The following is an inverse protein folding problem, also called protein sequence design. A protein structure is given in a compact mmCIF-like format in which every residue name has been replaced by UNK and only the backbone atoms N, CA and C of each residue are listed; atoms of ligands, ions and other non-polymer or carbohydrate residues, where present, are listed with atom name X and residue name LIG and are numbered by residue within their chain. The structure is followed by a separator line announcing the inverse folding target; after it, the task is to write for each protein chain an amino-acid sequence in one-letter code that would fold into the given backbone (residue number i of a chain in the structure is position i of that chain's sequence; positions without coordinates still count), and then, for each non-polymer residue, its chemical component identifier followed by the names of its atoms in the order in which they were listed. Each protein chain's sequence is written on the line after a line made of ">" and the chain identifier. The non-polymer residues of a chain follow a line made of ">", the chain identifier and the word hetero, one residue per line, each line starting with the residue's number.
data_IF_154641804596
#
_entry.id   IF_154641804596
#
_cell.length_a   1.000
_cell.length_b   1.000
_cell.length_c   1.000
_cell.angle_alpha   90.00
_cell.angle_beta   90.00
_cell.angle_gamma   90.00
#
_symmetry.space_group_name_H-M   'P 1'
#
loop_
_entity.id
_entity.type
_entity.pdbx_description
1 polymer ?
#
# COMPACT_ATOMS: atom_id res chain seq x y z
N UNK A 1 10.13 5.57 2.13
CA UNK A 1 10.35 5.92 1.10
C UNK A 1 9.93 4.65 -0.08
N UNK A 2 8.86 4.50 -1.05
CA UNK A 2 8.58 3.77 -2.00
C UNK A 2 9.08 4.01 -3.24
N UNK A 3 10.26 2.81 -3.34
CA UNK A 3 10.83 2.78 -4.84
C UNK A 3 9.91 3.59 -6.27
N UNK A 4 10.31 4.19 -6.80
CA UNK A 4 9.77 4.23 -7.85
C UNK A 4 10.07 3.54 -9.14
N UNK A 5 9.85 3.83 -10.77
CA UNK A 5 10.22 2.74 -11.18
C UNK A 5 9.19 3.41 -12.56
N UNK A 6 9.55 3.11 -14.23
CA UNK A 6 8.69 3.07 -15.11
C UNK A 6 8.18 4.65 -14.95
N UNK A 7 9.34 5.75 -15.31
CA UNK A 7 9.01 7.28 -15.73
C UNK A 7 8.51 7.21 -17.08
N UNK A 8 7.93 8.14 -16.99
CA UNK A 8 7.83 8.89 -18.19
C UNK A 8 7.34 10.07 -18.36
N UNK A 9 7.76 11.11 -19.35
CA UNK A 9 7.72 12.44 -19.50
C UNK A 9 7.18 12.76 -20.61
N UNK A 10 6.17 14.48 -20.60
CA UNK A 10 5.85 14.65 -21.99
C UNK A 10 6.79 15.06 -23.01
N UNK A 11 7.66 15.04 -22.54
CA UNK A 11 8.79 15.46 -23.56
C UNK A 11 10.48 15.73 -23.08
N UNK A 12 11.46 15.36 -23.86
CA UNK A 12 12.81 15.53 -23.29
C UNK A 12 13.45 16.85 -23.79
N UNK A 13 13.90 17.39 -22.95
CA UNK A 13 14.99 18.84 -23.65
C UNK A 13 16.31 18.33 -22.83
N UNK A 14 17.11 18.95 -23.40
CA UNK A 14 18.42 19.28 -22.73
C UNK A 14 19.20 18.12 -21.70
N UNK A 15 18.86 16.76 -22.29
CA UNK A 15 19.25 15.60 -21.91
C UNK A 15 18.54 14.95 -20.33
N UNK A 16 17.57 16.18 -20.32
CA UNK A 16 16.91 16.07 -18.84
C UNK A 16 15.51 14.79 -19.06
N UNK A 17 16.15 13.60 -19.00
CA UNK A 17 15.35 12.41 -19.02
C UNK A 17 14.36 12.10 -17.51
N UNK A 18 13.51 11.36 -17.80
CA UNK A 18 12.55 10.99 -16.52
C UNK A 18 13.18 10.66 -15.39
N UNK A 19 14.15 9.87 -15.29
CA UNK A 19 14.84 8.52 -14.45
C UNK A 19 15.52 9.40 -13.42
N UNK A 20 15.92 11.04 -13.81
CA UNK A 20 16.92 11.86 -13.15
C UNK A 20 16.34 12.24 -11.94
N UNK A 21 14.65 12.29 -11.82
CA UNK A 21 14.21 12.60 -10.78
C UNK A 21 13.51 11.20 -10.00
N UNK A 22 13.89 10.29 -9.76
CA UNK A 22 13.66 8.90 -9.14
C UNK A 22 15.48 8.31 -8.76
N UNK A 23 16.49 8.80 -9.52
CA UNK A 23 17.67 8.29 -9.25
C UNK A 23 18.19 8.27 -7.51
N UNK A 24 17.53 8.87 -6.67
CA UNK A 24 18.21 9.15 -5.48
C UNK A 24 18.99 9.87 -4.63
N UNK A 25 19.13 10.95 -6.14
CA UNK A 25 20.31 11.96 -5.44
C UNK A 25 19.04 13.63 -5.59
N UNK A 26 19.41 14.33 -4.28
CA UNK A 26 19.01 15.25 -4.10
C UNK A 26 19.24 16.94 -4.78
N UNK A 27 20.48 16.20 -5.55
CA UNK A 27 21.29 17.58 -5.84
C UNK A 27 19.80 18.16 -7.39
N UNK A 28 19.75 19.74 -6.65
CA UNK A 28 19.08 20.53 -7.32
C UNK A 28 19.60 21.24 -8.36
N UNK A 29 20.72 21.40 -8.66
CA UNK A 29 22.00 22.16 -9.60
C UNK A 29 21.47 21.42 -10.84
N UNK A 30 21.00 22.20 -12.06
CA UNK A 30 20.84 21.34 -12.87
C UNK A 30 22.47 20.72 -14.06
N UNK A 31 23.09 21.52 -13.82
CA UNK A 31 24.55 20.55 -14.22
C UNK A 31 24.98 19.81 -13.24
N UNK A 32 24.63 19.43 -11.93
CA UNK A 32 24.75 18.15 -11.22
C UNK A 32 24.53 16.97 -11.66
N UNK A 33 23.71 16.91 -13.05
CA UNK A 33 22.57 15.82 -14.10
C UNK A 33 21.65 15.01 -13.09
N UNK A 34 21.32 15.95 -12.00
CA UNK A 34 20.23 15.39 -11.37
C UNK A 34 18.74 15.77 -11.46
N UNK A 35 18.54 16.45 -12.66
CA UNK A 35 17.02 17.07 -13.08
C UNK A 35 16.84 16.59 -14.43
N UNK A 36 15.16 16.89 -14.53
CA UNK A 36 14.54 16.51 -15.33
C UNK A 36 14.52 17.70 -16.14
N UNK A 37 14.12 17.77 -17.29
CA UNK A 37 13.98 18.76 -18.07
C UNK A 37 12.80 18.60 -19.17
N UNK A 38 11.77 19.13 -19.34
CA UNK A 38 10.98 19.18 -20.82
C UNK A 38 11.19 20.18 -21.65
N UNK A 39 10.15 20.17 -22.93
CA UNK A 39 10.57 21.34 -24.36
C UNK A 39 9.48 22.01 -23.11
N UNK A 40 9.85 23.36 -24.15
CA UNK A 40 8.55 24.30 -23.67
C UNK A 40 7.16 23.91 -23.89
N UNK A 41 6.33 23.79 -23.19
CA UNK A 41 5.22 23.14 -23.13
C UNK A 41 4.05 23.26 -21.91
N UNK A 42 3.16 22.78 -21.53
CA UNK A 42 2.45 22.15 -20.29
C UNK A 42 2.37 20.94 -20.37
N UNK A 43 4.03 20.80 -19.67
CA UNK A 43 4.63 19.86 -19.32
C UNK A 43 3.87 18.65 -18.37
N UNK A 44 4.31 17.52 -18.15
CA UNK A 44 3.67 16.25 -16.90
C UNK A 44 4.95 15.03 -16.99
N UNK A 45 5.08 14.96 -15.67
CA UNK A 45 6.02 13.66 -15.17
C UNK A 45 5.30 12.79 -14.55
N UNK A 46 5.52 12.03 -14.51
CA UNK A 46 5.06 10.97 -14.11
C UNK A 46 6.18 9.11 -13.37
N UNK A 47 6.05 8.43 -12.61
CA UNK A 47 6.55 7.51 -12.08
C UNK A 47 5.89 6.57 -11.64
N UNK A 48 5.69 5.46 -11.72
CA UNK A 48 4.81 3.65 -10.72
C UNK A 48 5.38 3.69 -9.19
N UNK A 49 5.15 3.38 -8.77
CA UNK A 49 5.26 2.11 -7.78
C UNK A 49 5.68 0.75 -7.81
N UNK A 50 6.29 0.22 -7.73
CA UNK A 50 6.44 -1.17 -7.94
C UNK A 50 4.90 -1.94 -7.36
N UNK A 51 3.86 -1.60 -6.53
CA UNK A 51 3.13 -2.74 -5.90
C UNK A 51 1.84 -1.40 -5.54
N UNK A 52 0.74 -1.84 -5.57
CA UNK A 52 -0.22 -0.95 -5.47
C UNK A 52 -0.11 -0.20 -3.89
N UNK A 53 -0.18 0.58 -3.80
CA UNK A 53 0.40 1.37 -1.97
C UNK A 53 -0.44 2.40 -1.92
N UNK A 54 -0.83 2.72 -0.43
CA UNK A 54 -1.52 3.49 0.27
C UNK A 54 0.18 5.10 0.45
N UNK A 55 -0.26 5.51 -0.75
CA UNK A 55 0.88 6.74 -1.01
C UNK A 55 -0.33 7.89 0.26
N UNK A 56 1.14 7.98 1.37
CA UNK A 56 0.97 9.13 2.40
C UNK A 56 1.21 10.34 2.30
N UNK A 57 2.74 10.46 1.36
CA UNK A 57 2.98 11.71 1.26
C UNK A 57 3.84 11.95 -0.13
N UNK A 58 3.66 12.82 -0.36
CA UNK A 58 4.58 13.04 -2.08
C UNK A 58 5.49 14.58 -1.57
N UNK A 59 6.87 14.11 -1.78
CA UNK A 59 7.80 15.13 -1.62
C UNK A 59 8.63 15.38 -3.18
N UNK A 60 8.48 16.69 -3.60
CA UNK A 60 8.83 17.38 -4.46
C UNK A 60 10.44 17.90 -4.64
N UNK A 61 11.66 18.11 -5.57
CA UNK A 61 12.28 18.70 -5.34
C UNK A 61 12.69 19.94 -6.65
N UNK A 62 12.78 21.22 -6.44
CA UNK A 62 12.77 22.06 -7.43
C UNK A 62 14.26 22.36 -7.67
N UNK A 63 14.34 22.69 -9.49
CA UNK A 63 15.50 23.31 -9.49
C UNK A 63 16.02 24.68 -8.95
N UNK A 64 17.20 25.06 -8.81
CA UNK A 64 17.41 26.10 -7.48
C UNK A 64 18.71 27.10 -8.33
N UNK A 65 19.54 26.05 -9.24
CA UNK A 65 20.93 27.34 -9.74
C UNK A 65 20.26 28.04 -10.33
N UNK A 66 18.95 28.07 -11.14
CA UNK A 66 18.26 28.83 -12.04
C UNK A 66 16.75 28.22 -11.58
N UNK A 67 15.66 29.11 -12.28
CA UNK A 67 14.70 29.15 -12.59
C UNK A 67 13.87 28.42 -11.70
N UNK A 68 13.43 28.27 -10.90
CA UNK A 68 12.91 28.09 -9.66
C UNK A 68 11.22 28.19 -9.35
N UNK A 69 11.27 29.26 -10.46
CA UNK A 69 10.17 30.11 -10.58
C UNK A 69 8.93 29.74 -12.00
N UNK A 70 10.01 28.45 -12.86
CA UNK A 70 9.10 27.99 -13.64
C UNK A 70 8.06 27.02 -12.70
N UNK A 71 8.51 25.75 -11.56
CA UNK A 71 7.69 25.03 -10.93
C UNK A 71 6.54 25.88 -10.14
N UNK A 72 6.09 26.68 -10.39
CA UNK A 72 4.81 27.48 -9.64
C UNK A 72 3.04 27.47 -9.61
N UNK A 73 2.66 26.85 -10.66
CA UNK A 73 1.43 26.25 -10.80
C UNK A 73 1.37 25.06 -11.68
N UNK A 74 1.07 23.54 -10.35
CA UNK A 74 0.97 22.26 -10.66
C UNK A 74 -0.18 21.70 -10.03
N UNK A 75 -0.25 20.65 -10.11
CA UNK A 75 -1.47 19.54 -9.68
C UNK A 75 -0.29 18.25 -9.35
N UNK A 76 -0.36 17.60 -8.67
CA UNK A 76 0.08 16.21 -7.81
C UNK A 76 -1.07 15.47 -7.98
N UNK A 77 -1.19 14.20 -8.46
CA UNK A 77 -2.20 13.57 -8.63
C UNK A 77 -1.52 11.46 -8.87
N UNK A 78 -2.25 10.75 -7.85
CA UNK A 78 -2.51 9.53 -7.73
C UNK A 78 -3.38 8.92 -8.85
N UNK A 79 -2.90 8.06 -9.55
CA UNK A 79 -4.06 7.29 -10.54
C UNK A 79 -5.32 8.23 -10.89
N UNK A 80 -4.78 9.76 -10.89
CA UNK A 80 -5.43 10.87 -11.67
C UNK A 80 -6.43 11.37 -10.67
N UNK A 81 -6.54 11.07 -9.40
CA UNK A 81 -6.65 11.70 -8.11
C UNK A 81 -5.96 12.94 -7.41
N UNK A 82 -5.99 13.78 -7.41
CA UNK A 82 -5.66 14.74 -6.70
C UNK A 82 -5.65 14.72 -5.57
N UNK A 83 -3.95 14.86 -5.10
CA UNK A 83 -3.65 14.44 -4.10
C UNK A 83 -3.03 16.28 -3.35
N UNK A 84 -3.08 16.88 -4.29
CA UNK A 84 -2.93 18.77 -3.77
C UNK A 84 -2.07 19.45 -4.90
N UNK A 85 -2.30 20.66 -5.08
CA UNK A 85 -2.00 21.79 -5.97
C UNK A 85 -0.48 22.72 -5.80
N UNK A 86 -0.06 23.06 -6.33
CA UNK A 86 0.71 24.39 -5.82
C UNK A 86 0.35 25.66 -6.98
N UNK A 87 -0.08 26.57 -6.04
CA UNK A 87 -0.36 28.11 -7.50
C UNK A 87 0.00 29.14 -6.55
N UNK A 88 1.10 29.40 -6.63
CA UNK A 88 1.66 30.82 -5.79
C UNK A 88 2.58 31.13 -6.26
N UNK A 89 2.85 32.54 -6.31
CA UNK A 89 4.34 33.32 -6.83
C UNK A 89 5.26 32.64 -5.93
N UNK A 90 5.44 32.54 -5.06
CA UNK A 90 6.80 31.91 -3.98
C UNK A 90 7.45 30.87 -5.02
N UNK A 91 8.56 30.77 -4.98
CA UNK A 91 9.40 29.97 -5.14
C UNK A 91 9.99 28.80 -3.55
N UNK A 92 10.34 27.22 -3.98
CA UNK A 92 10.35 26.28 -3.22
C UNK A 92 11.50 25.63 -3.51
N UNK A 93 12.40 25.30 -2.41
CA UNK A 93 13.42 24.50 -2.86
C UNK A 93 12.91 22.97 -3.18
N UNK A 94 11.96 22.58 -1.21
CA UNK A 94 11.14 20.95 -1.55
C UNK A 94 9.84 21.74 -1.09
N UNK A 95 8.96 21.05 -1.50
CA UNK A 95 7.47 20.79 -1.31
C UNK A 95 7.00 19.47 -0.78
N UNK A 96 6.54 19.32 0.16
CA UNK A 96 5.45 17.94 0.13
C UNK A 96 4.12 18.08 0.44
N UNK A 97 3.51 16.82 0.06
CA UNK A 97 1.96 17.02 -0.48
C UNK A 97 1.38 15.81 0.32
N UNK A 98 0.88 16.21 1.43
CA UNK A 98 -0.13 14.94 1.89
C UNK A 98 -1.00 14.42 0.96
N UNK A 99 -1.06 12.91 0.79
CA UNK A 99 -1.91 12.25 -0.35
C UNK A 99 -3.36 11.59 0.04
N UNK A 100 -2.75 10.51 1.10
CA UNK A 100 -3.71 9.70 1.64
C UNK A 100 -4.40 8.65 1.20
N UNK A 101 -3.71 8.37 -0.24
CA UNK A 101 -4.79 7.69 -1.22
C UNK A 101 -3.92 6.39 -1.46
N UNK A 102 -4.82 5.21 -1.91
CA UNK A 102 -4.27 4.13 -2.59
C UNK A 102 -4.14 4.37 -3.93
N UNK A 103 -2.96 3.75 -4.64
CA UNK A 103 -2.56 3.87 -6.20
C UNK A 103 -1.28 3.22 -6.66
N UNK A 104 -0.78 3.64 -7.61
CA UNK A 104 0.54 2.91 -8.10
C UNK A 104 1.09 4.50 -9.08
N UNK A 105 0.14 5.03 -9.99
CA UNK A 105 1.03 6.04 -10.62
C UNK A 105 1.05 7.27 -10.37
N UNK A 106 2.00 7.65 -9.69
CA UNK A 106 2.17 9.53 -9.54
C UNK A 106 2.59 10.19 -10.29
N UNK A 107 1.99 11.53 -10.60
CA UNK A 107 2.02 12.22 -11.66
C UNK A 107 1.74 13.57 -11.24
N UNK A 108 2.72 14.50 -12.04
CA UNK A 108 3.29 15.78 -11.52
C UNK A 108 2.91 16.72 -13.12
N UNK A 109 1.97 17.53 -13.01
CA UNK A 109 1.25 18.13 -14.19
C UNK A 109 1.63 19.66 -14.14
N UNK A 110 2.62 20.25 -15.10
CA UNK A 110 2.51 21.93 -15.12
C UNK A 110 1.11 22.23 -15.34
N UNK A 111 0.44 23.44 -15.30
CA UNK A 111 -0.57 24.44 -15.39
C UNK A 111 0.16 25.44 -15.89
N UNK A 112 1.21 25.59 -16.21
CA UNK A 112 1.78 26.86 -16.70
C UNK A 112 2.62 26.47 -17.99
N UNK A 113 2.50 26.34 -19.43
CA UNK A 113 2.88 26.40 -20.38
C UNK A 113 4.66 26.98 -20.01
N UNK A 114 5.47 26.41 -19.85
CA UNK A 114 7.18 26.54 -19.00
C UNK A 114 7.57 25.19 -19.25
N UNK A 115 9.27 24.91 -19.20
CA UNK A 115 9.80 24.15 -18.54
C UNK A 115 9.49 23.41 -17.45
N UNK A 116 9.12 21.97 -17.71
CA UNK A 116 8.76 20.98 -16.20
C UNK A 116 10.18 20.75 -15.95
N UNK A 117 11.06 20.91 -14.90
CA UNK A 117 12.41 20.71 -14.06
C UNK A 117 11.45 19.65 -12.63
N UNK A 118 12.29 18.51 -12.23
CA UNK A 118 12.04 18.09 -11.01
C UNK A 118 13.47 17.56 -11.18
N UNK A 119 14.31 17.83 -9.59
CA UNK A 119 15.49 17.83 -9.49
C UNK A 119 15.47 15.60 -8.39
N UNK A 120 14.42 16.00 -7.87
CA UNK A 120 13.73 14.37 -7.33
C UNK A 120 12.47 14.20 -6.64
N UNK A 121 11.53 13.08 -6.58
CA UNK A 121 10.58 13.01 -6.77
C UNK A 121 10.47 11.59 -5.56
N UNK A 122 10.28 11.94 -4.16
CA UNK A 122 10.06 10.74 -3.12
C UNK A 122 8.45 10.61 -2.64
N UNK A 123 8.21 9.36 -2.93
CA UNK A 123 7.07 9.00 -2.93
C UNK A 123 7.14 8.06 -0.73
N UNK A 124 6.18 8.80 -0.55
CA UNK A 124 6.36 7.95 0.94
C UNK A 124 4.65 7.11 1.51
N UNK A 125 4.88 5.81 1.91
CA UNK A 125 3.74 5.17 2.20
C UNK A 125 4.16 3.98 2.68
N UNK A 126 3.28 3.01 1.88
CA UNK A 126 3.44 1.72 2.63
C UNK A 126 2.49 0.84 1.06
N UNK A 127 2.91 -0.74 1.08
CA UNK A 127 2.08 -1.22 -0.33
C UNK A 127 1.40 -1.99 0.17
N UNK A 128 0.22 -1.74 -0.47
CA UNK A 128 -1.03 -1.39 -0.35
C UNK A 128 -1.13 -3.41 0.13
N UNK A 129 -1.60 -4.15 1.32
CA UNK A 129 -1.75 -5.22 1.74
C UNK A 129 -3.33 -5.37 1.32
N UNK A 130 -3.72 -5.93 0.29
CA UNK A 130 -4.81 -6.52 0.29
C UNK A 130 -5.30 -7.23 1.27
N UNK A 131 -6.26 -7.08 2.03
CA UNK A 131 -6.54 -7.50 3.07
C UNK A 131 -8.18 -8.56 2.50
N UNK A 132 -7.82 -10.00 2.27
CA UNK A 132 -8.90 -10.66 2.04
C UNK A 132 -10.21 -10.07 2.78
N UNK A 133 -11.31 -9.93 2.29
CA UNK A 133 -12.62 -10.19 2.99
C UNK A 133 -13.24 -10.95 3.35
N UNK A 134 -12.51 -11.68 3.92
CA UNK A 134 -13.41 -13.01 4.58
C UNK A 134 -14.14 -12.27 5.60
N UNK A 135 -15.17 -12.93 5.55
CA UNK A 135 -16.62 -12.34 6.70
C UNK A 135 -16.01 -12.88 8.42
N UNK A 136 -15.73 -12.23 9.47
CA UNK A 136 -15.43 -12.60 10.64
C UNK A 136 -16.51 -12.72 11.52
N UNK A 137 -16.73 -13.99 11.89
CA UNK A 137 -17.95 -14.26 12.55
C UNK A 137 -18.36 -14.32 13.72
N UNK A 138 -16.66 -14.26 14.77
CA UNK A 138 -16.91 -13.79 16.19
C UNK A 138 -15.88 -15.11 16.49
N UNK A 139 -15.53 -14.43 17.88
CA UNK A 139 -14.70 -15.08 18.80
C UNK A 139 -15.02 -16.33 19.27
N UNK A 140 -14.79 -17.66 19.45
CA UNK A 140 -15.13 -18.94 19.56
C UNK A 140 -14.83 -19.67 21.28
N UNK A 141 -15.62 -20.16 21.78
CA UNK A 141 -14.44 -21.11 22.63
C UNK A 141 -13.88 -22.49 21.95
N UNK A 142 -13.07 -22.97 22.13
CA UNK A 142 -12.42 -24.18 21.82
C UNK A 142 -12.00 -25.38 23.26
N UNK A 143 -12.12 -26.34 22.87
CA UNK A 143 -12.06 -26.94 24.24
C UNK A 143 -11.71 -28.85 23.65
N UNK A 144 -10.97 -29.23 24.82
CA UNK A 144 -10.89 -31.19 24.38
C UNK A 144 -12.23 -31.78 24.02
N UNK A 145 -12.72 -31.22 25.31
CA UNK A 145 -14.25 -31.93 25.65
C UNK A 145 -14.86 -31.57 24.30
N UNK A 146 -15.26 -30.37 24.13
CA UNK A 146 -15.99 -29.58 22.76
C UNK A 146 -15.29 -28.68 21.97
N UNK A 147 -14.60 -29.37 21.16
CA UNK A 147 -14.05 -28.87 20.37
C UNK A 147 -15.21 -28.01 18.92
N UNK A 148 -14.92 -27.28 18.63
CA UNK A 148 -15.19 -26.11 17.82
C UNK A 148 -15.11 -26.37 16.83
N UNK A 149 -13.91 -27.28 15.90
CA UNK A 149 -13.89 -27.77 14.78
C UNK A 149 -13.39 -29.32 15.06
N UNK A 150 -14.12 -30.13 14.27
CA UNK A 150 -13.47 -31.12 14.20
C UNK A 150 -12.42 -31.77 14.15
N UNK A 151 -11.57 -31.04 13.15
CA UNK A 151 -10.51 -31.08 12.33
C UNK A 151 -9.19 -29.73 12.28
N UNK A 152 -8.59 -30.04 13.23
CA UNK A 152 -7.52 -29.47 13.48
C UNK A 152 -6.60 -29.26 11.44
N UNK A 153 -6.69 -28.25 10.75
CA UNK A 153 -6.37 -28.64 9.65
C UNK A 153 -4.96 -28.20 9.08
N UNK A 154 -3.96 -27.21 9.87
CA UNK A 154 -2.78 -27.12 9.61
C UNK A 154 -2.29 -26.49 10.75
N UNK A 155 -0.72 -26.32 11.00
CA UNK A 155 -0.13 -25.25 11.59
C UNK A 155 0.94 -24.37 10.89
N UNK A 156 1.24 -23.60 11.36
CA UNK A 156 2.31 -22.59 10.87
C UNK A 156 3.17 -21.70 11.52
N UNK A 157 4.07 -21.35 11.64
CA UNK A 157 4.91 -20.43 11.95
C UNK A 157 5.27 -18.75 11.25
N UNK A 158 4.40 -19.19 9.92
CA UNK A 158 4.12 -17.81 9.00
C UNK A 158 2.71 -18.09 8.62
N UNK A 159 1.84 -18.40 10.06
CA UNK A 159 0.62 -18.57 9.74
C UNK A 159 -0.04 -17.12 9.35
N UNK A 160 -1.12 -16.92 8.78
CA UNK A 160 -1.86 -15.75 8.24
C UNK A 160 -3.58 -16.33 7.89
N UNK A 161 -4.24 -15.28 8.26
CA UNK A 161 -5.78 -15.45 8.06
C UNK A 161 -6.34 -15.92 6.54
N UNK A 162 -5.50 -15.09 5.76
CA UNK A 162 -5.64 -15.65 4.09
C UNK A 162 -4.12 -16.99 4.04
N UNK A 163 -3.99 -17.66 4.73
CA UNK A 163 -3.26 -18.81 4.29
C UNK A 163 -4.24 -19.82 4.95
N UNK A 164 -4.56 -19.19 6.12
CA UNK A 164 -5.65 -20.74 6.72
C UNK A 164 -7.33 -20.49 5.23
N UNK A 165 -7.82 -19.32 5.28
CA UNK A 165 -8.79 -19.79 4.37
C UNK A 165 -8.11 -20.01 2.64
N UNK A 166 -7.36 -20.22 1.99
CA UNK A 166 -6.72 -20.70 1.30
C UNK A 166 -6.68 -22.00 1.50
N UNK A 167 -6.08 -22.60 2.47
CA UNK A 167 -6.55 -24.22 2.63
C UNK A 167 -7.63 -24.69 2.72
N UNK A 168 -8.53 -23.75 3.72
CA UNK A 168 -9.85 -24.40 3.51
C UNK A 168 -10.31 -24.36 2.79
N UNK A 169 -10.36 -23.18 1.72
CA UNK A 169 -10.77 -23.27 -0.04
C UNK A 169 -10.38 -23.99 -0.47
N UNK A 170 -9.41 -24.59 -0.46
CA UNK A 170 -8.82 -25.74 -1.29
C UNK A 170 -9.06 -27.22 -1.04
N UNK A 171 -9.71 -27.41 0.40
CA UNK A 171 -10.45 -28.33 1.08
C UNK A 171 -12.17 -28.09 1.01
N UNK A 172 -12.81 -27.33 0.15
CA UNK A 172 -13.83 -27.01 0.06
C UNK A 172 -14.94 -26.54 1.07
N UNK A 173 -14.30 -26.30 2.01
CA UNK A 173 -15.32 -26.14 3.40
C UNK A 173 -15.93 -24.92 3.38
N UNK A 174 -16.56 -24.70 4.05
CA UNK A 174 -17.86 -23.31 4.13
C UNK A 174 -16.66 -22.29 5.09
N UNK A 175 -16.14 -22.83 6.55
CA UNK A 175 -16.04 -22.28 7.40
C UNK A 175 -14.33 -21.95 7.85
N UNK A 176 -13.68 -21.10 8.12
CA UNK A 176 -12.38 -21.57 8.91
C UNK A 176 -11.69 -20.72 10.00
N UNK A 177 -11.04 -21.21 10.57
CA UNK A 177 -10.64 -21.06 12.39
C UNK A 177 -9.13 -20.34 12.44
N UNK A 178 -8.60 -19.83 12.66
CA UNK A 178 -7.11 -19.64 13.43
C UNK A 178 -7.48 -19.45 14.95
N UNK A 179 -6.52 -20.00 15.63
CA UNK A 179 -6.26 -20.47 17.05
C UNK A 179 -4.72 -19.75 17.15
N UNK A 180 -4.41 -19.12 18.33
CA UNK A 180 -3.09 -18.90 19.27
C UNK A 180 -2.18 -18.70 17.99
N UNK A 181 -2.68 -17.94 17.34
CA UNK A 181 -1.61 -16.78 15.88
C UNK A 181 -1.37 -18.21 14.95
N UNK A 182 -0.97 -19.08 15.04
CA UNK A 182 -0.57 -20.44 14.19
C UNK A 182 -1.37 -21.72 13.72
N UNK A 183 -2.57 -22.15 15.09
CA UNK A 183 -3.18 -22.88 13.97
C UNK A 183 -4.52 -22.85 13.49
N UNK A 184 -4.78 -23.27 11.90
CA UNK A 184 -5.83 -23.73 11.19
C UNK A 184 -6.90 -24.78 11.90
N UNK A 185 -8.04 -24.20 11.22
CA UNK A 185 -9.52 -24.92 11.08
C UNK A 185 -9.88 -24.65 10.26
N UNK A 186 -11.03 -25.63 9.69
CA UNK A 186 -11.61 -26.31 8.74
C UNK A 186 -12.63 -26.78 9.05
N UNK A 187 -14.10 -26.57 8.46
CA UNK A 187 -15.19 -27.13 8.68
C UNK A 187 -16.17 -26.21 8.11
N UNK A 188 -17.58 -27.71 7.56
CA UNK A 188 -18.79 -26.94 7.39
C UNK A 188 -19.70 -26.63 8.33
N UNK A 189 -19.66 -26.37 9.44
CA UNK A 189 -20.44 -25.55 10.61
C UNK A 189 -19.32 -25.19 11.72
N UNK A 190 -19.45 -24.32 12.32
CA UNK A 190 -18.79 -23.49 13.42
C UNK A 190 -19.76 -23.18 14.91
N UNK A 191 -21.00 -23.74 14.76
CA UNK A 191 -22.05 -23.38 15.73
C UNK A 191 -21.30 -24.65 17.09
N UNK A 192 -20.49 -25.77 16.82
CA UNK A 192 -20.51 -27.00 17.86
C UNK A 192 -19.25 -26.09 18.82
N UNK A 193 -19.50 -26.48 20.14
CA UNK A 193 -18.50 -25.81 21.05
C UNK A 193 -19.24 -25.08 22.55
N UNK A 194 -18.61 -24.69 23.31
CA UNK A 194 -18.82 -23.74 24.52
C UNK A 194 -19.74 -22.38 24.28
N UNK A 195 -19.99 -22.55 22.89
CA UNK A 195 -20.08 -20.94 22.25
C UNK A 195 -19.19 -19.99 22.25
N UNK A 196 -20.32 -18.63 21.71
CA UNK A 196 -19.25 -17.38 21.68
C UNK A 196 -18.52 -17.13 22.71
N UNK A 197 -17.30 -16.10 22.35
CA UNK A 197 -17.04 -15.92 23.34
C UNK A 197 -16.06 -14.29 23.19
N UNK A 198 -15.73 -13.47 24.04
CA UNK A 198 -16.04 -11.93 23.79
C UNK A 198 -14.76 -11.92 22.66
N UNK A 199 -15.33 -10.93 21.84
CA UNK A 199 -13.99 -10.34 20.68
C UNK A 199 -12.75 -10.49 21.05
N UNK A 200 -12.42 -9.60 22.34
CA UNK A 200 -11.26 -9.15 22.98
C UNK A 200 -10.28 -10.12 23.64
N UNK A 201 -11.09 -11.62 23.71
CA UNK A 201 -10.23 -12.87 23.89
C UNK A 201 -9.17 -13.32 22.56
N UNK A 202 -10.01 -13.29 20.90
CA UNK A 202 -9.65 -13.39 20.48
C UNK A 202 -8.07 -12.14 19.78
N UNK A 203 -7.40 -12.13 20.66
CA UNK A 203 -6.58 -11.16 20.71
C UNK A 203 -4.82 -11.36 20.45
N UNK A 204 -4.79 -12.85 19.77
CA UNK A 204 -3.02 -13.36 19.56
C UNK A 204 -2.50 -12.73 18.28
N UNK A 205 -1.93 -11.64 18.16
CA UNK A 205 -1.27 -11.70 16.44
C UNK A 205 -1.14 -13.43 15.51
N UNK A 206 -1.36 -12.92 14.25
CA UNK A 206 -1.34 -13.88 13.23
C UNK A 206 0.56 -14.07 13.26
N UNK A 207 1.07 -15.42 13.45
CA UNK A 207 2.56 -15.66 13.56
C UNK A 207 3.52 -15.52 11.97
N UNK A 208 2.08 -15.42 11.37
CA UNK A 208 3.00 -14.45 9.87
C UNK A 208 2.63 -13.56 9.38
N UNK A 209 1.54 -12.58 10.37
CA UNK A 209 1.16 -10.94 9.98
C UNK A 209 1.03 -10.58 11.55
N UNK A 210 1.66 -10.10 12.32
CA UNK A 210 1.42 -9.44 13.68
C UNK A 210 0.78 -8.32 13.57
N UNK A 211 0.66 -7.39 12.15
CA UNK A 211 -1.01 -6.61 12.04
C UNK A 211 -1.66 -6.84 12.21
N UNK A 212 -2.42 -8.54 12.14
CA UNK A 212 -3.75 -9.15 12.17
C UNK A 212 -3.77 -10.05 13.19
N UNK A 213 -5.43 -10.11 14.09
CA UNK A 213 -5.79 -11.08 14.93
C UNK A 213 -5.73 -12.73 14.42
N UNK A 214 -5.62 -13.34 14.76
CA UNK A 214 -5.80 -14.47 14.80
C UNK A 214 -5.85 -15.93 15.97
N UNK A 215 -7.07 -15.49 16.70
CA UNK A 215 -8.27 -16.31 17.28
C UNK A 215 -7.08 -16.06 18.93
N UNK A 216 -7.20 -17.07 20.22
CA UNK A 216 -6.80 -16.60 21.23
C UNK A 216 -6.36 -18.02 21.61
N UNK A 217 -5.74 -18.00 22.79
CA UNK A 217 -5.60 -19.64 23.86
C UNK A 217 -6.90 -20.21 23.98
N UNK A 218 -6.49 -21.34 23.35
CA UNK A 218 -8.59 -21.92 23.37
C UNK A 218 -9.31 -20.93 22.87
N UNK A 219 -8.76 -20.31 21.93
CA UNK A 219 -9.96 -19.00 21.14
C UNK A 219 -9.56 -19.35 19.56
N UNK A 220 -10.75 -19.72 19.01
CA UNK A 220 -10.95 -19.71 17.86
C UNK A 220 -11.52 -18.08 16.98
N UNK A 221 -10.79 -17.61 15.97
CA UNK A 221 -11.24 -16.64 15.69
C UNK A 221 -11.85 -17.04 14.54
N UNK A 222 -13.11 -17.00 14.30
CA UNK A 222 -14.02 -17.80 12.84
C UNK A 222 -14.06 -17.30 11.97
N UNK A 223 -14.14 -17.69 10.75
CA UNK A 223 -14.53 -16.95 9.64
C UNK A 223 -15.16 -17.71 8.35
N UNK A 224 -16.15 -17.14 7.56
CA UNK A 224 -16.35 -17.80 6.39
C UNK A 224 -15.46 -17.50 5.34
N UNK A 225 -15.16 -19.21 4.37
CA UNK A 225 -14.56 -18.83 3.39
C UNK A 225 -14.99 -17.69 2.76
N UNK A 226 -14.14 -17.50 1.94
CA UNK A 226 -14.01 -16.57 0.54
C UNK A 226 -13.60 -16.89 -0.28
N UNK A 227 -14.72 -17.60 -1.28
CA UNK A 227 -14.66 -18.18 -2.33
C UNK A 227 -14.30 -17.51 -3.79
N UNK A 228 -13.84 -15.93 -3.29
CA UNK A 228 -14.12 -15.50 -4.69
C UNK A 228 -11.96 -14.70 -4.39
N UNK A 229 -11.79 -15.52 -3.57
CA UNK A 229 -10.07 -14.96 -3.09
C UNK A 229 -9.61 -16.17 -3.83
N UNK A 230 -8.58 -15.63 -5.40
CA UNK A 230 -8.07 -16.35 -6.15
C UNK A 230 -6.19 -16.15 -5.54
#
# INVERSE_FOLDING_TARGET
>A
ILPLSRCSQSSVGWNGVCSKAIDGNTNQNYWGHSCTHTKLESGWWMAKTQKLAHIKEIKIFNRLDCCSNRLTNFVVTVDGHVCGSYNSRGVFKVKTFRCNKVGKVVMIRSRKRTYLTLCEVQVFGDYFKKRPKFKYLGCFYDSKEYPQFSIKAASSRKMTQRKCNRFCKSRGTTYFAVQSGSRCFCGENYIYGNGEAEDGDCNVPCSGDSGIKCGGKMRNAVFEVDKNVS
#
